data_IF_423842286258
#
_entry.id   IF_423842286258
#
_cell.length_a   1.000
_cell.length_b   1.000
_cell.length_c   1.000
_cell.angle_alpha   90.00
_cell.angle_beta   90.00
_cell.angle_gamma   90.00
#
_symmetry.space_group_name_H-M   'P 1'
#
loop_
_entity.id
_entity.type
_entity.pdbx_description
1 polymer ?
#
# COMPACT_ATOMS: atom_id res chain seq x y z
N UNK A 1 -13.73 -4.00 14.16
CA UNK A 1 -12.29 -2.94 13.58
C UNK A 1 -11.18 -3.88 13.05
N UNK A 2 -10.78 -3.84 12.01
CA UNK A 2 -10.06 -4.70 11.12
C UNK A 2 -8.69 -3.38 10.32
N UNK A 3 -7.31 -4.06 11.10
CA UNK A 3 -6.37 -3.36 10.61
C UNK A 3 -5.86 -4.07 9.60
N UNK A 4 -5.59 -2.99 8.67
CA UNK A 4 -4.97 -3.16 7.65
C UNK A 4 -3.86 -2.39 7.06
N UNK A 5 -2.38 -2.89 6.60
CA UNK A 5 -1.21 -1.87 6.29
C UNK A 5 -1.30 -2.06 4.93
N UNK A 6 -1.64 -1.49 3.77
CA UNK A 6 -1.66 -0.95 2.72
C UNK A 6 -0.38 -0.16 1.98
N UNK A 7 0.09 -1.29 1.23
CA UNK A 7 1.12 -1.31 -0.03
C UNK A 7 0.55 -0.22 -0.92
N UNK A 8 1.78 0.91 -1.77
CA UNK A 8 1.47 2.09 -2.26
C UNK A 8 1.00 1.47 -3.74
N UNK A 9 0.60 0.09 -3.93
CA UNK A 9 0.09 -0.36 -5.44
C UNK A 9 -1.34 -0.14 -5.11
N UNK A 10 -2.09 -0.49 -3.71
CA UNK A 10 -3.00 -0.29 -2.82
C UNK A 10 -3.99 1.11 -3.46
N UNK A 11 -2.98 2.29 -3.21
CA UNK A 11 -3.34 3.31 -2.98
C UNK A 11 -4.10 3.81 -4.33
N UNK A 12 -2.57 3.43 -5.13
CA UNK A 12 -2.77 3.65 -6.92
C UNK A 12 -4.26 3.46 -7.56
N UNK A 13 -5.07 2.31 -6.94
CA UNK A 13 -5.88 1.34 -7.24
C UNK A 13 -7.35 2.25 -6.76
N UNK A 14 -7.37 2.77 -5.55
CA UNK A 14 -8.09 3.85 -5.24
C UNK A 14 -8.61 4.77 -5.50
N UNK A 15 -7.14 5.32 -6.19
CA UNK A 15 -7.41 6.49 -7.03
C UNK A 15 -7.53 6.57 -8.58
N UNK A 16 -6.92 5.62 -9.16
CA UNK A 16 -6.93 5.37 -10.46
C UNK A 16 -7.78 3.55 -11.07
N UNK A 17 -8.57 4.12 -11.83
CA UNK A 17 -9.59 2.50 -12.25
C UNK A 17 -8.92 1.53 -12.57
N UNK A 18 -8.19 0.26 -12.26
CA UNK A 18 -7.57 -0.81 -12.80
C UNK A 18 -8.53 -2.02 -11.91
N UNK A 19 -7.75 -3.18 -12.79
CA UNK A 19 -8.19 -4.58 -11.92
C UNK A 19 -8.07 -4.34 -10.47
N UNK A 20 -9.41 -4.61 -9.61
CA UNK A 20 -8.57 -4.27 -8.11
C UNK A 20 -9.06 -3.26 -7.57
N UNK A 21 -9.63 -2.20 -8.12
CA UNK A 21 -10.32 -0.61 -7.75
C UNK A 21 -10.87 -0.50 -6.91
N UNK A 22 -12.00 -1.65 -7.53
CA UNK A 22 -13.49 -1.98 -6.65
C UNK A 22 -13.19 -2.27 -5.16
N UNK A 23 -12.40 -3.05 -4.84
CA UNK A 23 -12.28 -3.92 -3.79
C UNK A 23 -11.09 -3.07 -3.40
N UNK A 24 -10.79 -2.62 -3.30
CA UNK A 24 -9.60 -1.32 -2.84
C UNK A 24 -10.54 -0.11 -2.13
N UNK A 25 -11.07 0.44 -3.01
CA UNK A 25 -12.56 1.55 -2.73
C UNK A 25 -13.17 0.96 -1.22
N UNK A 26 -13.84 -0.44 -1.73
CA UNK A 26 -14.77 -0.70 -0.37
C UNK A 26 -13.76 -1.01 0.79
N UNK A 27 -12.95 -1.59 0.61
CA UNK A 27 -11.66 -1.74 1.86
C UNK A 27 -11.62 -0.49 2.60
N UNK A 28 -10.71 0.61 1.78
CA UNK A 28 -11.06 1.32 2.40
C UNK A 28 -12.03 2.62 2.75
N UNK A 29 -12.96 2.37 2.41
CA UNK A 29 -14.21 3.10 2.47
C UNK A 29 -14.63 2.79 3.37
N UNK A 30 -14.62 1.89 4.23
CA UNK A 30 -15.38 1.00 5.33
C UNK A 30 -14.90 1.70 6.65
N UNK A 31 -15.89 2.62 7.14
CA UNK A 31 -15.40 2.82 8.74
C UNK A 31 -15.29 1.92 9.71
N UNK A 32 -14.92 0.75 9.09
CA UNK A 32 -15.07 -0.68 10.29
C UNK A 32 -13.36 -0.76 10.25
N UNK A 33 -12.24 -0.31 8.86
CA UNK A 33 -11.04 -0.71 9.01
C UNK A 33 -10.21 0.64 9.43
N UNK A 34 -9.10 -0.05 9.77
CA UNK A 34 -8.11 1.11 10.21
C UNK A 34 -7.03 0.45 9.17
N UNK A 35 -7.30 2.00 7.68
CA UNK A 35 -6.04 1.56 6.96
C UNK A 35 -4.74 2.76 7.34
N UNK A 36 -3.66 1.65 6.88
CA UNK A 36 -2.34 2.06 7.80
C UNK A 36 -1.22 1.90 6.35
N UNK A 37 -0.29 3.05 6.32
CA UNK A 37 0.72 3.11 5.22
C UNK A 37 2.05 3.13 5.59
N UNK A 38 2.95 3.01 5.32
CA UNK A 38 4.17 3.70 5.52
C UNK A 38 4.23 4.66 5.05
N UNK A 39 5.23 6.03 5.74
CA UNK A 39 5.46 7.39 5.01
C UNK A 39 6.41 7.06 3.62
N UNK A 40 7.23 6.00 3.24
CA UNK A 40 7.81 5.49 1.96
C UNK A 40 6.34 5.69 1.09
N UNK A 41 5.23 5.27 1.62
CA UNK A 41 4.19 5.33 0.45
C UNK A 41 4.42 6.90 -0.61
N UNK A 42 4.73 8.03 0.13
CA UNK A 42 4.89 9.43 -0.15
C UNK A 42 5.85 9.35 -1.72
N UNK A 43 6.76 8.86 -1.61
CA UNK A 43 7.20 8.96 -3.22
C UNK A 43 7.14 7.61 -3.85
N UNK A 44 6.52 6.55 -3.07
CA UNK A 44 6.18 5.74 -4.45
C UNK A 44 4.69 6.00 -5.27
N UNK A 45 3.79 6.71 -4.78
CA UNK A 45 2.63 7.10 -5.08
C UNK A 45 2.83 8.33 -5.95
N UNK A 46 3.77 8.90 -5.98
CA UNK A 46 4.26 10.11 -6.62
C UNK A 46 5.04 9.19 -7.88
N UNK A 47 5.77 8.82 -7.54
CA UNK A 47 6.45 7.73 -8.72
C UNK A 47 5.20 6.93 -9.79
N UNK A 48 4.50 6.24 -9.10
CA UNK A 48 3.63 5.07 -9.23
C UNK A 48 2.26 6.25 -10.42
N UNK A 49 2.19 7.65 -9.91
CA UNK A 49 1.13 8.60 -10.63
C UNK A 49 2.20 9.57 -11.93
N UNK A 50 3.80 9.17 -11.76
CA UNK A 50 4.36 9.75 -12.94
C UNK A 50 4.40 8.68 -13.99
N UNK A 51 4.38 7.04 -13.85
CA UNK A 51 4.52 6.34 -14.65
C UNK A 51 2.73 6.14 -15.47
N UNK A 52 2.26 6.16 -14.67
CA UNK A 52 0.55 5.95 -14.82
C UNK A 52 0.55 7.66 -15.98
N UNK A 53 1.31 9.05 -16.06
CA UNK A 53 0.82 9.61 -16.84
C UNK A 53 1.54 9.50 -18.22
N UNK A 54 2.89 8.70 -18.05
CA UNK A 54 3.31 8.41 -18.85
C UNK A 54 3.06 7.28 -20.25
N UNK A 55 1.99 6.39 -19.49
CA UNK A 55 1.87 5.33 -20.31
C UNK A 55 0.24 5.69 -20.68
N UNK A 56 -0.55 6.50 -19.81
CA UNK A 56 -1.79 6.25 -20.05
C UNK A 56 -2.14 8.31 -20.59
N UNK A 57 -1.21 9.18 -20.93
CA UNK A 57 -1.16 9.82 -21.53
C UNK A 57 -1.87 11.36 -20.55
N UNK A 58 -2.17 10.88 -19.58
CA UNK A 58 -2.55 12.06 -18.77
C UNK A 58 -1.42 13.45 -18.74
N UNK A 59 -2.64 14.11 -18.59
CA UNK A 59 -1.93 15.90 -18.00
C UNK A 59 -1.26 15.58 -17.03
N UNK A 60 -0.53 16.83 -16.30
CA UNK A 60 0.26 17.40 -15.56
C UNK A 60 -0.86 17.17 -14.01
N UNK A 61 -1.96 17.62 -15.02
CA UNK A 61 -2.84 18.68 -13.78
C UNK A 61 -3.52 16.92 -12.94
N UNK A 62 -3.22 15.95 -13.41
CA UNK A 62 -4.16 14.97 -13.26
C UNK A 62 -3.45 14.34 -12.03
N UNK A 63 -2.02 14.15 -11.83
CA UNK A 63 -1.12 13.88 -11.73
C UNK A 63 -1.18 14.72 -9.94
N UNK A 64 -0.78 15.76 -10.54
CA UNK A 64 -0.86 16.86 -9.12
C UNK A 64 -2.16 16.94 -8.08
N UNK A 65 -3.13 17.05 -8.79
CA UNK A 65 -4.51 16.85 -8.16
C UNK A 65 -4.97 15.67 -7.10
N UNK A 66 -4.39 14.43 -8.04
CA UNK A 66 -4.07 12.98 -7.35
C UNK A 66 -3.57 12.82 -5.95
N UNK A 67 -2.26 13.31 -6.06
CA UNK A 67 -1.51 13.54 -5.30
C UNK A 67 -1.35 14.16 -4.51
N UNK A 68 -2.01 15.41 -4.58
CA UNK A 68 -2.91 16.35 -3.32
C UNK A 68 -4.01 15.43 -2.92
N UNK A 69 -5.00 14.79 -3.28
CA UNK A 69 -6.10 14.02 -2.77
C UNK A 69 -5.42 13.11 -1.72
N UNK A 70 -4.38 12.34 -2.36
CA UNK A 70 -3.87 11.27 -1.10
C UNK A 70 -3.55 12.10 -0.11
N UNK A 71 -2.14 13.21 -0.24
CA UNK A 71 -1.93 14.05 0.72
C UNK A 71 -2.95 14.55 1.94
N UNK A 72 -4.60 15.22 1.51
CA UNK A 72 -5.34 15.52 1.94
C UNK A 72 -6.01 14.12 2.96
N UNK A 73 -6.30 13.56 2.30
CA UNK A 73 -6.71 12.08 3.13
C UNK A 73 -5.84 11.35 3.98
N UNK A 74 -4.60 11.49 4.29
CA UNK A 74 -3.81 11.05 5.05
C UNK A 74 -3.73 12.23 5.99
N UNK A 75 -3.27 13.50 6.23
CA UNK A 75 -3.57 14.51 6.77
C UNK A 75 -5.16 14.13 7.67
N UNK A 76 -6.35 14.18 7.18
CA UNK A 76 -7.47 13.68 7.38
C UNK A 76 -7.60 12.38 8.23
N UNK A 77 -6.39 11.68 8.32
CA UNK A 77 -6.71 10.28 9.26
C UNK A 77 -7.51 9.04 7.92
N UNK A 78 -7.64 9.37 7.06
CA UNK A 78 -7.91 8.28 6.38
C UNK A 78 -7.42 7.25 6.22
N UNK A 79 -5.58 7.66 5.94
CA UNK A 79 -4.49 6.63 5.73
C UNK A 79 -3.69 7.00 7.42
N UNK A 80 -3.40 6.41 8.07
CA UNK A 80 -2.79 6.35 9.33
C UNK A 80 -1.19 6.62 9.00
N UNK A 81 -0.18 7.16 9.24
CA UNK A 81 0.77 7.07 8.47
C UNK A 81 2.01 6.46 9.65
N UNK A 82 2.70 5.20 9.47
CA UNK A 82 3.70 4.32 10.57
C UNK A 82 4.93 5.26 9.60
N UNK A 83 5.47 5.71 10.77
CA UNK A 83 7.04 6.65 10.63
C UNK A 83 8.11 5.45 10.32
N UNK A 84 8.88 5.80 9.91
CA UNK A 84 10.22 5.42 9.37
C UNK A 84 11.23 5.43 10.37
N UNK A 85 11.49 4.64 11.14
CA UNK A 85 12.66 4.86 12.19
C UNK A 85 13.78 3.73 11.42
N UNK A 86 14.90 4.66 12.35
CA UNK A 86 16.08 3.31 12.16
C UNK A 86 15.67 1.85 12.29
N UNK A 87 15.11 1.32 13.25
CA UNK A 87 14.96 0.08 13.21
C UNK A 87 14.44 -0.52 12.24
N UNK A 88 13.24 -0.03 11.49
CA UNK A 88 12.32 -0.55 10.34
C UNK A 88 13.21 -0.31 9.61
N UNK A 89 14.21 0.48 9.19
CA UNK A 89 15.11 0.28 7.82
C UNK A 89 16.48 -0.79 7.99
N UNK A 90 16.93 -0.99 9.18
CA UNK A 90 18.07 -2.19 9.82
C UNK A 90 16.82 -3.46 9.60
N UNK A 91 15.74 -2.92 10.11
CA UNK A 91 14.80 -4.95 9.73
C UNK A 91 14.49 -5.09 8.09
N UNK A 92 14.38 -3.51 7.71
CA UNK A 92 14.23 -3.88 5.94
C UNK A 92 15.77 -4.04 5.46
N UNK A 93 16.20 -3.70 5.82
CA UNK A 93 18.03 -4.34 5.17
C UNK A 93 17.93 -5.47 5.49
N UNK A 94 17.55 -5.99 6.60
CA UNK A 94 18.02 -7.71 6.85
C UNK A 94 17.09 -8.55 6.10
N UNK A 95 15.95 -7.61 6.00
CA UNK A 95 15.00 -9.31 5.34
C UNK A 95 15.58 -8.77 3.29
N UNK A 96 16.18 -7.88 2.75
CA UNK A 96 16.59 -7.95 1.52
C UNK A 96 17.75 -8.51 1.60
N UNK A 97 18.88 -8.68 2.63
CA UNK A 97 19.67 -9.78 2.62
C UNK A 97 19.05 -11.26 2.56
N UNK A 98 18.27 -11.33 3.21
CA UNK A 98 18.11 -12.80 3.22
C UNK A 98 16.48 -13.48 2.11
N UNK A 99 16.19 -12.55 1.44
CA UNK A 99 15.11 -12.42 0.94
C UNK A 99 15.23 -11.84 -0.74
N UNK A 100 14.94 -12.43 -1.62
CA UNK A 100 14.82 -11.33 -3.49
C UNK A 100 13.99 -10.83 -2.90
N UNK A 101 14.08 -9.24 -2.45
CA UNK A 101 13.11 -8.30 -3.07
C UNK A 101 13.38 -7.31 -2.97
N UNK A 102 12.69 -6.22 -3.27
CA UNK A 102 13.05 -4.63 -3.50
C UNK A 102 13.32 -4.01 -1.85
N UNK A 103 14.59 -3.25 -2.44
CA UNK A 103 14.65 -2.57 -0.55
C UNK A 103 13.31 -1.50 -0.62
N UNK A 104 12.55 -0.83 -1.03
CA UNK A 104 11.32 -0.37 -0.93
C UNK A 104 10.18 -1.16 -0.33
N UNK A 105 9.99 -2.35 -0.95
CA UNK A 105 9.28 -3.76 -0.55
C UNK A 105 9.15 -4.03 0.75
N UNK A 106 10.72 -4.29 0.92
CA UNK A 106 10.91 -4.66 2.34
C UNK A 106 11.14 -3.65 3.48
N UNK A 107 10.81 -2.54 3.12
CA UNK A 107 10.12 -1.25 3.95
C UNK A 107 8.88 -1.42 4.17
N UNK A 108 8.41 -1.58 3.58
CA UNK A 108 6.73 -1.63 3.58
C UNK A 108 6.73 -2.82 4.23
N UNK A 109 7.08 -4.09 4.36
CA UNK A 109 6.99 -5.32 4.85
C UNK A 109 7.20 -5.09 6.89
N UNK A 110 8.60 -4.87 6.62
CA UNK A 110 9.34 -4.36 7.86
C UNK A 110 7.88 -2.68 8.61
N UNK A 111 7.86 -2.27 8.20
CA UNK A 111 6.83 -1.28 8.49
C UNK A 111 5.65 -1.72 9.34
N UNK A 112 5.09 -2.77 8.33
CA UNK A 112 3.74 -4.04 8.63
C UNK A 112 3.93 -4.48 10.23
N UNK A 113 5.32 -5.17 9.97
CA UNK A 113 5.56 -5.97 10.95
C UNK A 113 5.77 -5.15 12.38
N UNK A 114 5.95 -4.09 12.32
CA UNK A 114 6.69 -3.32 13.37
C UNK A 114 5.03 -2.67 14.18
N UNK A 115 4.29 -2.34 13.20
CA UNK A 115 3.20 -1.93 13.44
C UNK A 115 2.43 -2.92 14.36
N UNK A 116 1.92 -3.91 13.64
CA UNK A 116 1.67 -5.57 14.50
C UNK A 116 2.04 -5.49 15.63
N UNK A 117 3.56 -5.69 15.97
CA UNK A 117 4.15 -5.93 17.17
C UNK A 117 3.96 -4.66 18.31
N UNK A 118 4.22 -3.53 18.01
CA UNK A 118 3.47 -2.24 18.81
C UNK A 118 2.30 -2.32 19.53
N UNK A 119 1.34 -2.45 18.36
CA UNK A 119 0.07 -2.62 18.69
C UNK A 119 -0.70 -3.87 19.21
N UNK A 120 0.02 -5.03 19.32
CA UNK A 120 0.04 -6.48 19.98
C UNK A 120 -0.96 -6.94 19.32
N UNK A 121 -1.44 -6.83 17.86
CA UNK A 121 -3.06 -7.19 17.17
C UNK A 121 -2.38 -7.44 15.68
N UNK A 122 -3.14 -8.72 15.15
CA UNK A 122 -2.96 -9.08 14.46
C UNK A 122 -3.43 -8.00 13.37
N UNK A 123 -2.87 -7.82 11.86
CA UNK A 123 -2.59 -7.11 11.08
C UNK A 123 -2.49 -7.47 10.05
N UNK A 124 -3.99 -6.99 8.81
CA UNK A 124 -3.57 -7.82 7.52
C UNK A 124 -2.61 -6.45 6.12
N UNK A 125 -2.11 -7.43 5.45
CA UNK A 125 -1.35 -6.86 4.62
C UNK A 125 -1.63 -7.32 3.62
N UNK A 126 -1.85 -5.49 2.68
CA UNK A 126 -2.83 -5.71 1.27
C UNK A 126 -1.48 -5.12 0.06
N UNK A 127 -1.31 -6.40 -0.74
CA UNK A 127 -0.21 -5.82 -2.11
C UNK A 127 -0.64 -6.74 -3.31
N UNK A 128 -0.60 -6.15 -4.13
CA UNK A 128 -1.20 -6.77 -5.32
C UNK A 128 0.20 -7.45 -6.18
N UNK A 129 1.29 -7.31 -5.29
CA UNK A 129 2.78 -8.21 -5.67
C UNK A 129 2.73 -9.66 -4.69
N UNK A 130 2.52 -10.22 -5.96
CA UNK A 130 2.58 -11.66 -5.35
C UNK A 130 4.07 -11.86 -4.31
N UNK A 131 5.28 -11.44 -4.94
CA UNK A 131 6.67 -11.26 -4.78
C UNK A 131 6.81 -10.69 -3.09
N UNK A 132 5.73 -9.94 -3.03
CA UNK A 132 5.52 -8.69 -1.75
C UNK A 132 4.74 -9.62 -0.66
N UNK A 133 3.93 -10.23 -1.16
CA UNK A 133 2.78 -11.06 -0.56
C UNK A 133 2.90 -12.05 0.01
N UNK A 134 4.37 -13.12 -0.47
CA UNK A 134 4.51 -13.69 -0.57
C UNK A 134 6.12 -13.97 1.14
N UNK A 135 6.79 -12.51 1.08
CA UNK A 135 7.44 -12.04 1.99
C UNK A 135 6.77 -11.66 2.98
N UNK A 136 5.73 -11.17 2.81
CA UNK A 136 4.91 -10.59 4.65
C UNK A 136 4.25 -11.98 4.64
N UNK A 137 3.98 -13.17 4.34
CA UNK A 137 3.63 -14.06 5.19
C UNK A 137 5.04 -15.12 5.70
N UNK A 138 5.74 -14.72 5.01
CA UNK A 138 6.99 -15.86 5.70
C UNK A 138 7.24 -15.06 6.74
N UNK A 139 7.07 -13.75 6.91
CA UNK A 139 7.59 -12.98 8.00
C UNK A 139 6.43 -13.20 9.38
N UNK A 140 5.21 -13.92 8.97
CA UNK A 140 4.45 -13.79 10.13
C UNK A 140 3.10 -12.92 9.69
N UNK A 141 2.91 -12.04 8.46
CA UNK A 141 1.89 -11.52 8.51
C UNK A 141 0.65 -11.90 7.61
N UNK A 142 -0.86 -11.77 8.41
CA UNK A 142 -2.00 -12.00 7.17
C UNK A 142 -1.53 -11.48 5.96
N UNK A 143 -2.45 -12.00 5.01
CA UNK A 143 -1.82 -11.20 3.56
C UNK A 143 -3.73 -11.12 2.97
N UNK A 144 -4.26 -9.82 2.23
CA UNK A 144 -4.61 -9.89 1.14
C UNK A 144 -4.16 -9.45 -0.05
N UNK A 145 -4.81 -10.15 -1.53
CA UNK A 145 -4.58 -10.03 -2.51
C UNK A 145 -5.89 -9.29 -3.37
N UNK A 146 -5.94 -7.91 -3.70
CA UNK A 146 -6.95 -7.21 -4.74
C UNK A 146 -7.63 -8.39 -5.43
N UNK A 147 -6.43 -8.99 -6.34
CA UNK A 147 -6.36 -9.75 -7.51
C UNK A 147 -7.39 -10.96 -7.21
N UNK A 148 -7.36 -11.52 -6.19
CA UNK A 148 -8.10 -12.47 -5.50
C UNK A 148 -10.00 -12.08 -5.94
N UNK A 149 -10.08 -11.00 -5.85
CA UNK A 149 -11.36 -10.52 -5.97
C UNK A 149 -11.82 -9.40 -6.51
N UNK A 150 -11.39 -9.56 -8.30
CA UNK A 150 -11.76 -9.03 -9.09
C UNK A 150 -13.23 -8.44 -9.82
N UNK A 151 -14.14 -7.35 -9.85
CA UNK A 151 -15.23 -7.06 -10.14
C UNK A 151 -15.43 -6.69 -11.31
N UNK A 152 -16.50 -7.23 -12.45
CA UNK A 152 -16.44 -6.63 -13.17
C UNK A 152 -16.31 -5.45 -14.22
N UNK A 153 -17.18 -4.34 -13.28
CA UNK A 153 -16.54 -3.27 -13.39
C UNK A 153 -15.00 -2.84 -13.22
N UNK A 154 -14.08 -3.52 -12.86
CA UNK A 154 -12.76 -3.47 -13.27
C UNK A 154 -11.68 -3.81 -14.07
N UNK A 155 -12.44 -4.33 -14.91
CA UNK A 155 -12.55 -4.84 -16.54
C UNK A 155 -12.86 -3.76 -17.53
N UNK A 156 -13.31 -2.53 -17.50
CA UNK A 156 -13.77 -1.63 -18.06
C UNK A 156 -12.70 -0.76 -18.28
N UNK A 157 -11.89 -0.55 -19.36
CA UNK A 157 -10.68 -0.16 -19.91
C UNK A 157 -11.33 1.52 -20.80
#
# INVERSE_FOLDING_TARGET
MTLYFLDSNIIIKYYYTEPGSTWARKLINDQANVCLISEIALPEVAAALSQLRRHKNFGRRFLTETFQRFEEATVKGQFLNQRLTTEILYQAAALALNHVVKGYDAVQVSSALTVQQELNQKLIFVSGDQTVLQLANQVGLTTEDPFACIMPEDQRK
#
